data_IF_097723437946
#
_entry.id   IF_097723437946
#
_cell.length_a   1.000
_cell.length_b   1.000
_cell.length_c   1.000
_cell.angle_alpha   90.00
_cell.angle_beta   90.00
_cell.angle_gamma   90.00
#
_symmetry.space_group_name_H-M   'P 1'
#
loop_
_entity.id
_entity.type
_entity.pdbx_description
1 polymer ?
#
# COMPACT_ATOMS: atom_id res chain seq x y z
N UNK A 1 17.50 -20.31 31.65
CA UNK A 1 17.43 -19.50 31.66
C UNK A 1 17.06 -19.27 30.69
N UNK A 2 16.76 -19.11 30.58
CA UNK A 2 16.79 -18.79 29.80
C UNK A 2 16.34 -18.07 29.03
N UNK A 3 16.32 -17.41 28.77
CA UNK A 3 16.11 -17.16 28.20
C UNK A 3 16.24 -16.73 27.45
N UNK A 4 16.21 -16.40 27.52
CA UNK A 4 15.94 -16.41 26.98
C UNK A 4 16.04 -15.08 26.26
N UNK A 5 16.14 -15.27 26.41
CA UNK A 5 16.30 -14.57 25.79
C UNK A 5 15.69 -14.49 24.77
N UNK A 6 15.32 -13.71 25.14
CA UNK A 6 14.22 -13.52 23.70
C UNK A 6 14.95 -12.53 22.50
N UNK A 7 14.85 -12.72 21.75
CA UNK A 7 15.83 -12.29 20.74
C UNK A 7 14.97 -10.93 20.55
N UNK A 8 15.64 -10.59 19.69
CA UNK A 8 14.67 -9.44 19.35
C UNK A 8 13.23 -9.75 18.83
N UNK A 9 12.60 -8.91 19.71
CA UNK A 9 11.30 -9.18 19.39
C UNK A 9 11.26 -9.20 17.77
N UNK A 10 10.43 -10.05 17.24
CA UNK A 10 9.52 -9.28 15.96
C UNK A 10 8.04 -8.83 16.55
N UNK A 11 7.71 -7.51 15.76
CA UNK A 11 6.55 -7.14 16.19
C UNK A 11 5.48 -8.48 15.81
N UNK A 12 4.72 -8.22 16.84
CA UNK A 12 2.97 -8.79 16.90
C UNK A 12 3.19 -8.99 15.19
N UNK A 13 2.17 -9.90 14.94
CA UNK A 13 1.37 -10.08 13.77
C UNK A 13 0.68 -9.33 13.11
N UNK A 14 -0.22 -8.11 14.03
CA UNK A 14 -1.10 -7.15 13.71
C UNK A 14 0.21 -6.03 13.58
N UNK A 15 1.17 -5.66 14.29
CA UNK A 15 1.93 -4.80 13.88
C UNK A 15 2.53 -4.36 12.89
N UNK A 16 2.79 -6.14 12.65
CA UNK A 16 3.48 -5.79 11.23
C UNK A 16 3.05 -5.46 10.06
N UNK A 17 1.83 -6.02 10.03
CA UNK A 17 0.52 -6.42 9.16
C UNK A 17 -0.24 -4.69 8.77
N UNK A 18 0.06 -4.11 10.03
CA UNK A 18 -0.30 -2.74 10.25
C UNK A 18 0.86 -2.06 9.38
N UNK A 19 2.10 -2.31 9.64
CA UNK A 19 3.13 -1.26 8.99
C UNK A 19 3.47 -1.60 7.42
N UNK A 20 3.49 -2.92 7.28
CA UNK A 20 3.31 -3.34 5.95
C UNK A 20 2.15 -2.31 5.07
N UNK A 21 0.97 -2.52 5.69
CA UNK A 21 -0.58 -1.46 4.78
C UNK A 21 -0.35 -0.22 4.63
N UNK A 22 0.92 0.37 5.78
CA UNK A 22 1.00 2.34 6.00
C UNK A 22 1.85 2.12 4.97
N UNK A 23 3.14 1.46 4.56
CA UNK A 23 4.21 1.31 3.74
C UNK A 23 3.25 1.46 2.03
N UNK A 24 2.38 0.38 1.98
CA UNK A 24 1.37 0.50 0.87
C UNK A 24 0.52 1.54 0.92
N UNK A 25 -0.15 2.28 1.36
CA UNK A 25 -0.99 3.42 1.65
C UNK A 25 -0.33 4.40 1.05
N UNK A 26 1.21 4.64 1.85
CA UNK A 26 1.89 5.91 1.08
C UNK A 26 2.65 6.05 0.16
N UNK A 27 2.57 4.85 -0.38
CA UNK A 27 3.27 4.27 -2.01
C UNK A 27 2.12 4.74 -2.89
N UNK A 28 1.25 4.26 -2.65
CA UNK A 28 -0.29 4.80 -3.48
C UNK A 28 -0.48 6.15 -3.37
N UNK A 29 -0.40 6.98 -1.96
CA UNK A 29 -0.71 8.03 -1.52
C UNK A 29 0.04 9.22 -1.86
N UNK A 30 1.66 8.95 -2.54
CA UNK A 30 2.61 9.85 -3.05
C UNK A 30 2.37 10.65 -3.59
N UNK A 31 2.75 11.86 -4.21
CA UNK A 31 2.70 12.51 -5.79
C UNK A 31 2.77 11.87 -6.95
N UNK A 32 2.40 11.83 -7.54
CA UNK A 32 2.88 11.20 -8.99
C UNK A 32 4.05 11.28 -9.75
N UNK A 33 4.78 12.54 -9.39
CA UNK A 33 5.91 12.41 -10.01
C UNK A 33 7.07 11.95 -8.58
N UNK A 34 6.37 11.70 -7.63
CA UNK A 34 7.66 10.88 -6.80
C UNK A 34 7.19 9.30 -7.13
N UNK A 35 5.61 9.27 -7.50
CA UNK A 35 5.71 7.66 -7.56
C UNK A 35 6.18 7.23 -8.63
N UNK A 36 6.43 8.23 -9.82
CA UNK A 36 7.05 7.68 -10.73
C UNK A 36 8.54 7.61 -10.56
N UNK A 37 8.70 8.54 -9.93
CA UNK A 37 10.66 8.15 -9.48
C UNK A 37 10.93 6.58 -8.98
N UNK A 38 9.95 6.17 -8.27
CA UNK A 38 9.95 4.88 -7.23
C UNK A 38 9.94 3.56 -8.62
N UNK A 39 9.07 3.41 -9.77
CA UNK A 39 9.03 2.86 -10.48
C UNK A 39 10.39 1.72 -10.63
N UNK A 40 11.86 2.84 -10.97
CA UNK A 40 12.55 1.96 -11.37
C UNK A 40 13.49 0.95 -10.26
N UNK A 41 12.77 0.98 -9.13
CA UNK A 41 13.26 -0.02 -8.51
C UNK A 41 12.76 -1.07 -8.45
N UNK A 42 11.74 -0.96 -9.02
CA UNK A 42 10.51 -2.11 -9.62
C UNK A 42 10.97 -2.88 -10.78
N UNK A 43 10.49 -4.14 -11.04
CA UNK A 43 10.45 -5.01 -12.42
C UNK A 43 9.47 -4.26 -13.11
N UNK A 44 8.03 -4.29 -12.26
CA UNK A 44 7.05 -4.14 -12.91
C UNK A 44 6.77 -2.49 -12.84
N UNK A 45 5.47 -2.53 -13.47
CA UNK A 45 4.74 -1.07 -13.76
C UNK A 45 4.28 -0.48 -12.50
N UNK A 46 2.89 0.47 -12.95
CA UNK A 46 2.63 0.98 -11.72
C UNK A 46 1.23 -0.32 -11.19
N UNK A 47 1.46 -1.29 -11.65
CA UNK A 47 0.39 -2.16 -11.25
C UNK A 47 1.34 -2.60 -10.17
N UNK A 48 2.58 -2.68 -9.49
CA UNK A 48 3.09 -2.97 -8.39
C UNK A 48 2.72 -2.28 -7.31
N UNK A 49 2.38 -0.71 -7.32
CA UNK A 49 2.15 0.26 -6.25
C UNK A 49 0.07 -0.76 -5.92
N UNK A 50 -0.88 -1.27 -6.51
CA UNK A 50 -1.89 -2.14 -6.37
C UNK A 50 -1.77 -3.70 -6.14
N UNK A 51 -0.91 -4.04 -6.68
CA UNK A 51 -0.47 -5.18 -6.37
C UNK A 51 0.08 -5.64 -4.69
N UNK A 52 1.04 -4.68 -4.16
CA UNK A 52 1.47 -4.41 -2.77
C UNK A 52 0.20 -4.39 -1.35
N UNK A 53 -0.46 -3.00 -2.28
CA UNK A 53 -1.49 -2.56 -1.75
C UNK A 53 -2.80 -3.81 -1.51
N UNK A 54 -2.92 -4.60 -2.47
CA UNK A 54 -3.99 -6.13 -2.36
C UNK A 54 -3.48 -7.15 -1.26
N UNK A 55 -2.12 -6.96 -1.63
CA UNK A 55 -1.63 -8.15 -0.36
C UNK A 55 -1.50 -7.75 0.54
N UNK A 56 -0.94 -6.41 1.12
CA UNK A 56 -1.21 -6.10 2.54
C UNK A 56 -2.24 -5.64 3.34
N UNK A 57 -3.55 -5.30 2.45
CA UNK A 57 -4.59 -5.24 2.80
C UNK A 57 -5.17 -6.77 2.95
N UNK A 58 -5.22 -7.68 2.11
CA UNK A 58 -6.02 -8.70 2.58
C UNK A 58 -5.23 -9.30 3.66
N UNK A 59 -3.68 -9.16 3.96
CA UNK A 59 -3.22 -9.74 5.31
C UNK A 59 -3.35 -9.07 6.46
N UNK A 60 -4.16 -8.06 6.25
CA UNK A 60 -4.57 -7.41 7.74
C UNK A 60 -6.08 -7.31 7.85
N UNK A 61 -6.79 -7.75 6.88
CA UNK A 61 -8.06 -8.12 7.34
C UNK A 61 -8.59 -9.47 7.28
N UNK A 62 -7.45 -10.71 7.13
CA UNK A 62 -7.99 -11.57 7.36
C UNK A 62 -8.64 -12.37 8.73
N UNK A 63 -8.75 -12.94 8.80
CA UNK A 63 -9.69 -13.39 10.04
C UNK A 63 -9.49 -12.83 11.36
N UNK A 64 -9.75 -11.25 11.70
CA UNK A 64 -9.86 -10.41 12.43
C UNK A 64 -8.42 -10.44 12.77
N UNK A 65 -7.41 -10.29 11.62
CA UNK A 65 -6.13 -10.46 12.01
C UNK A 65 -5.53 -8.38 13.02
N UNK A 66 -6.14 -7.60 12.30
CA UNK A 66 -5.97 -6.40 12.86
C UNK A 66 -7.29 -6.07 13.26
N UNK A 67 -7.58 -4.99 14.23
CA UNK A 67 -8.88 -4.65 14.49
C UNK A 67 -8.86 -2.95 14.04
N UNK A 68 -9.51 -2.82 13.77
CA UNK A 68 -10.25 -1.32 12.55
C UNK A 68 -11.57 -0.91 13.51
N UNK A 69 -10.85 0.60 13.34
CA UNK A 69 -12.81 1.12 13.43
C UNK A 69 -13.48 1.31 12.14
N UNK A 70 -14.53 1.70 12.37
CA UNK A 70 -15.07 1.43 11.19
C UNK A 70 -14.66 2.62 10.12
N UNK A 71 -14.19 3.54 10.27
CA UNK A 71 -13.89 4.43 9.66
C UNK A 71 -12.77 4.32 8.97
N UNK A 72 -11.66 3.35 9.91
CA UNK A 72 -10.62 2.75 8.87
C UNK A 72 -10.68 1.91 8.07
N UNK A 73 -11.63 1.06 8.49
CA UNK A 73 -12.21 -0.05 7.36
C UNK A 73 -12.64 0.58 6.27
N UNK A 74 -13.61 1.46 6.10
CA UNK A 74 -13.94 2.21 5.41
C UNK A 74 -13.26 2.84 4.49
N UNK A 75 -12.12 3.40 4.66
CA UNK A 75 -11.34 4.25 3.76
C UNK A 75 -10.16 3.06 3.23
N UNK A 76 -10.30 2.00 3.81
CA UNK A 76 -9.45 1.10 2.99
C UNK A 76 -10.20 0.42 2.01
N UNK A 77 -11.60 0.19 2.54
CA UNK A 77 -12.43 -0.13 0.99
C UNK A 77 -12.52 0.78 0.35
N UNK A 78 -12.75 2.24 0.13
CA UNK A 78 -12.68 3.27 -0.52
C UNK A 78 -11.19 2.92 -1.69
N UNK A 79 -10.11 2.96 -1.29
CA UNK A 79 -8.86 2.13 -2.00
C UNK A 79 -8.92 0.68 -3.47
N UNK A 80 -9.51 -0.20 -1.93
CA UNK A 80 -9.71 -1.29 -2.90
C UNK A 80 -11.04 -1.04 -3.55
N UNK A 81 -11.66 -0.66 -3.89
CA UNK A 81 -12.61 -0.23 -4.93
C UNK A 81 -12.34 0.31 -5.95
N UNK A 82 -11.70 1.48 -5.57
CA UNK A 82 -11.20 2.51 -6.68
C UNK A 82 -10.11 1.12 -7.76
N UNK A 83 -9.16 0.27 -7.01
CA UNK A 83 -8.31 -0.19 -7.50
C UNK A 83 -9.35 -1.41 -8.36
N UNK A 84 -10.22 -2.20 -7.88
CA UNK A 84 -11.06 -3.11 -8.41
C UNK A 84 -11.75 -2.02 -9.76
N UNK A 85 -12.09 -1.09 -10.13
CA UNK A 85 -12.59 -0.17 -10.74
C UNK A 85 -11.60 -0.13 -11.89
N UNK A 86 -9.90 0.06 -11.61
CA UNK A 86 -9.21 0.07 -12.75
C UNK A 86 -9.03 -0.98 -13.03
N UNK A 87 -9.38 -2.48 -12.96
CA UNK A 87 -8.95 -3.36 -12.81
C UNK A 87 -9.21 -3.96 -14.50
N UNK A 88 -8.98 -4.98 -15.14
CA UNK A 88 -9.54 -5.70 -16.20
C UNK A 88 -8.71 -5.40 -17.44
N UNK A 89 -9.01 -5.92 -18.24
CA UNK A 89 -8.06 -5.63 -19.35
C UNK A 89 -8.91 -4.29 -20.38
N UNK A 90 -9.75 -4.37 -19.90
CA UNK A 90 -10.46 -2.94 -20.65
C UNK A 90 -9.85 -1.58 -19.53
N UNK A 91 -9.25 -1.88 -18.78
CA UNK A 91 -8.43 -0.86 -18.26
C UNK A 91 -6.69 -0.81 -18.06
N UNK A 92 -6.45 -1.58 -19.41
CA UNK A 92 -4.63 -1.80 -19.37
C UNK A 92 -4.31 -0.27 -19.69
N UNK A 93 -4.69 0.29 -20.31
CA UNK A 93 -4.49 1.62 -20.49
C UNK A 93 -3.92 2.69 -19.00
N UNK A 94 -4.28 2.32 -18.21
CA UNK A 94 -4.29 2.77 -16.62
C UNK A 94 -2.91 2.64 -15.95
N UNK A 95 -2.81 1.40 -16.54
CA UNK A 95 -1.16 0.68 -15.72
C UNK A 95 0.03 1.04 -16.45
N UNK A 96 0.20 2.17 -17.16
CA UNK A 96 1.40 2.71 -17.70
C UNK A 96 1.82 3.80 -16.80
N UNK A 97 2.84 3.94 -16.91
CA UNK A 97 3.65 5.57 -16.27
C UNK A 97 3.08 6.58 -16.61
N UNK A 98 2.73 6.89 -17.91
CA UNK A 98 2.19 8.08 -18.13
C UNK A 98 0.63 8.03 -17.83
N UNK A 99 0.01 7.19 -17.40
CA UNK A 99 -1.61 7.25 -16.65
C UNK A 99 -1.34 7.54 -15.29
N UNK A 100 -0.06 6.78 -15.02
CA UNK A 100 0.03 7.60 -13.16
C UNK A 100 0.05 8.63 -13.03
N UNK A 101 0.90 9.36 -14.02
CA UNK A 101 1.01 11.04 -14.09
C UNK A 101 -0.16 11.41 -14.59
N UNK A 102 -1.03 10.99 -15.82
CA UNK A 102 -2.06 12.24 -15.92
C UNK A 102 -3.80 11.76 -16.15
N UNK A 103 -3.51 10.49 -15.56
CA UNK A 103 -5.03 9.98 -15.46
C UNK A 103 -6.02 10.65 -14.14
N UNK A 104 -7.35 10.94 -14.13
CA UNK A 104 -7.92 10.82 -13.41
C UNK A 104 -8.02 9.83 -12.28
N UNK A 105 -7.88 8.61 -12.56
CA UNK A 105 -8.61 7.71 -11.98
C UNK A 105 -7.22 7.26 -10.81
N UNK A 106 -5.70 7.67 -10.70
CA UNK A 106 -4.60 7.44 -10.44
C UNK A 106 -5.03 9.02 -9.47
N UNK A 107 -5.17 10.16 -9.65
CA UNK A 107 -5.34 11.13 -9.02
C UNK A 107 -6.51 10.79 -7.88
N UNK A 108 -7.29 9.78 -7.93
CA UNK A 108 -8.56 10.06 -7.06
C UNK A 108 -7.83 8.89 -6.23
N UNK A 109 -7.41 7.90 -7.19
CA UNK A 109 -6.66 6.65 -5.81
C UNK A 109 -5.52 7.48 -4.88
N UNK A 110 -4.81 8.22 -4.90
CA UNK A 110 -3.78 9.04 -4.23
C UNK A 110 -5.05 9.76 -3.38
N UNK A 111 -5.94 10.22 -3.57
CA UNK A 111 -6.84 11.04 -2.77
C UNK A 111 -7.22 10.33 -1.62
N UNK A 112 -7.76 8.80 -2.31
CA UNK A 112 -8.29 8.15 -1.43
C UNK A 112 -7.22 7.13 -0.21
N UNK A 113 -6.07 7.08 -0.80
CA UNK A 113 -4.96 6.72 -0.28
C UNK A 113 -4.49 7.20 1.36
N UNK A 114 -4.69 8.99 0.91
CA UNK A 114 -4.33 9.81 1.78
C UNK A 114 -5.67 9.95 2.46
N UNK A 115 -6.83 9.65 2.47
CA UNK A 115 -7.92 9.48 3.47
C UNK A 115 -7.64 8.53 4.24
N UNK A 116 -6.83 7.30 3.59
CA UNK A 116 -6.95 6.23 4.86
C UNK A 116 -5.64 6.47 5.69
N UNK A 117 -4.66 7.12 5.03
CA UNK A 117 -3.67 7.75 5.98
C UNK A 117 -4.01 8.44 7.06
N UNK A 118 -4.97 9.29 6.95
CA UNK A 118 -5.55 10.57 7.78
C UNK A 118 -6.28 9.10 9.07
N UNK A 119 -7.28 8.18 8.37
CA UNK A 119 -7.81 7.61 9.27
C UNK A 119 -7.18 6.60 10.26
N UNK A 120 -5.84 6.57 9.65
CA UNK A 120 -5.03 5.88 10.84
C UNK A 120 -4.25 6.67 11.47
N UNK A 121 -4.08 7.88 10.96
CA UNK A 121 -2.81 9.06 12.06
C UNK A 121 -2.15 8.73 11.75
N UNK A 122 -1.60 8.20 10.34
CA UNK A 122 -0.60 8.18 9.76
C UNK A 122 0.30 8.72 8.51
N UNK A 123 1.41 9.71 9.03
CA UNK A 123 2.05 10.83 7.97
C UNK A 123 1.99 10.01 6.62
N UNK A 124 2.46 11.07 5.60
CA UNK A 124 2.49 11.07 4.23
C UNK A 124 3.92 10.78 4.70
N UNK A 125 4.42 9.67 4.05
CA UNK A 125 6.45 10.13 4.10
C UNK A 125 6.43 9.16 2.86
N UNK A 126 7.78 8.48 2.11
CA UNK A 126 8.27 8.17 1.22
C UNK A 126 8.20 6.73 1.88
N UNK A 127 7.95 5.56 1.87
CA UNK A 127 8.24 4.73 2.49
C UNK A 127 10.08 3.94 1.84
N UNK A 128 9.95 2.87 2.88
CA UNK A 128 11.11 2.57 2.36
C UNK A 128 11.48 1.90 0.85
N UNK A 129 12.55 1.91 0.34
CA UNK A 129 12.56 1.47 -0.72
C UNK A 129 12.79 -0.39 -0.56
N UNK A 130 13.14 -0.66 0.82
CA UNK A 130 13.41 -2.42 1.01
C UNK A 130 11.93 -3.05 0.58
N UNK A 131 11.06 -2.71 0.76
CA UNK A 131 9.51 -3.32 0.04
C UNK A 131 9.53 -3.60 -1.15
N UNK A 132 10.28 -2.72 -1.76
CA UNK A 132 9.87 -3.08 -3.45
C UNK A 132 11.77 -3.81 -3.95
N UNK A 133 12.77 -4.00 -3.21
CA UNK A 133 13.36 -4.32 -3.36
C UNK A 133 14.09 -5.71 -2.96
N UNK A 134 13.71 -5.45 -1.76
CA UNK A 134 14.37 -6.49 -0.98
C UNK A 134 14.77 -7.82 -1.98
N UNK A 135 13.77 -8.48 -2.80
CA UNK A 135 13.86 -9.40 -3.22
C UNK A 135 14.66 -9.93 -3.32
N UNK A 136 15.70 -9.11 -3.19
CA UNK A 136 16.62 -9.96 -3.80
C UNK A 136 17.64 -10.38 -3.25
N UNK A 137 17.64 -10.63 -3.01
CA UNK A 137 18.40 -11.28 -2.40
C UNK A 137 18.58 -12.55 -2.46
#
# INVERSE_FOLDING_TARGET
>A
MKTPAKPVPRPAPAEGALARLRDALRALALPADVQAGLLPSFTGGPDEFALHFDQEFRAATADGAVRMSQAQRRSLQAVDGLLDQMSGQDNARLWTTGALVNSREWTRLRKAARGALEAFGWDLEVPPAKPFEHIEW
#
